data_IF_732924214767
#
_entry.id   IF_732924214767
#
_cell.length_a   1.000
_cell.length_b   1.000
_cell.length_c   1.000
_cell.angle_alpha   90.00
_cell.angle_beta   90.00
_cell.angle_gamma   90.00
#
_symmetry.space_group_name_H-M   'P 1'
#
loop_
_entity.id
_entity.type
_entity.pdbx_description
1 polymer ?
#
# COMPACT_ATOMS: atom_id res chain seq x y z
N UNK A 1 -1.19 -10.22 -22.69
CA UNK A 1 0.33 -10.11 -22.29
C UNK A 1 0.51 -9.68 -20.73
N UNK A 2 0.48 -10.85 -19.67
CA UNK A 2 -0.46 -10.66 -18.29
C UNK A 2 1.05 -10.37 -17.65
N UNK A 3 1.48 -9.43 -17.35
CA UNK A 3 2.98 -8.90 -16.73
C UNK A 3 1.81 -8.36 -15.11
N UNK A 4 2.13 -9.49 -14.21
CA UNK A 4 1.54 -9.10 -12.56
C UNK A 4 2.60 -8.25 -12.15
N UNK A 5 3.51 -7.18 -12.74
CA UNK A 5 4.85 -6.04 -12.26
C UNK A 5 4.13 -5.34 -11.36
N UNK A 6 4.58 -5.18 -10.63
CA UNK A 6 4.76 -3.99 -9.63
C UNK A 6 5.12 -2.86 -9.91
N UNK A 7 5.59 -2.54 -11.31
CA UNK A 7 6.17 -1.30 -11.35
C UNK A 7 5.20 -0.26 -11.89
N UNK A 8 6.00 0.72 -11.78
CA UNK A 8 4.97 1.64 -12.42
C UNK A 8 4.90 1.96 -13.82
N UNK A 9 5.33 1.61 -14.62
CA UNK A 9 4.72 0.97 -16.35
C UNK A 9 3.89 0.07 -16.37
N UNK A 10 3.91 -1.20 -15.59
CA UNK A 10 2.77 -2.31 -15.75
C UNK A 10 1.42 -1.60 -15.12
N UNK A 11 1.36 -1.16 -13.80
CA UNK A 11 0.55 -0.23 -13.52
C UNK A 11 -0.35 0.77 -14.45
N UNK A 12 0.75 1.54 -15.10
CA UNK A 12 0.21 2.46 -15.92
C UNK A 12 -0.19 1.91 -17.52
N UNK A 13 -0.13 1.09 -17.81
CA UNK A 13 -0.78 0.31 -18.67
C UNK A 13 -1.94 -0.60 -18.56
N UNK A 14 -2.26 -1.02 -17.36
CA UNK A 14 -3.05 -1.46 -16.93
C UNK A 14 -4.64 -1.36 -16.48
N UNK A 15 -3.73 0.65 -16.42
CA UNK A 15 -5.13 1.45 -15.77
C UNK A 15 -5.16 2.33 -17.49
N UNK A 16 -4.42 2.34 -18.43
CA UNK A 16 -4.57 2.86 -19.21
C UNK A 16 -5.79 2.08 -20.36
N UNK A 17 -5.45 0.50 -20.06
CA UNK A 17 -6.50 -0.61 -20.86
C UNK A 17 -7.90 -0.19 -20.14
N UNK A 18 -7.59 -0.05 -18.95
CA UNK A 18 -9.09 -0.37 -18.02
C UNK A 18 -10.05 0.75 -18.85
N UNK A 19 -9.14 2.28 -18.62
CA UNK A 19 -9.89 3.45 -18.87
C UNK A 19 -10.38 3.45 -20.23
N UNK A 20 -10.07 2.69 -21.37
CA UNK A 20 -10.38 2.42 -22.67
C UNK A 20 -11.01 1.31 -22.97
N UNK A 21 -11.34 0.42 -21.76
CA UNK A 21 -12.41 -0.53 -21.73
C UNK A 21 -13.68 0.31 -21.50
N UNK A 22 -13.46 1.17 -20.52
CA UNK A 22 -15.09 2.18 -20.10
C UNK A 22 -15.35 3.53 -20.97
N UNK A 23 -14.24 3.47 -21.77
CA UNK A 23 -14.62 4.75 -23.00
C UNK A 23 -14.11 6.22 -22.23
N UNK A 24 -13.51 5.78 -20.95
CA UNK A 24 -12.72 7.16 -20.56
C UNK A 24 -11.57 7.84 -20.75
N UNK A 25 -11.43 9.65 -20.99
CA UNK A 25 -10.17 10.21 -21.26
C UNK A 25 -9.35 10.27 -20.01
N UNK A 26 -8.21 9.43 -20.09
CA UNK A 26 -7.63 10.39 -18.94
C UNK A 26 -7.14 11.54 -18.86
N UNK A 27 -7.75 12.37 -20.30
CA UNK A 27 -7.44 13.77 -19.89
C UNK A 27 -8.22 14.27 -19.37
N UNK A 28 -9.30 13.83 -18.93
CA UNK A 28 -10.25 14.25 -18.09
C UNK A 28 -10.42 14.23 -17.24
N UNK A 29 -8.97 13.25 -16.60
CA UNK A 29 -8.44 13.08 -15.05
C UNK A 29 -7.72 14.69 -14.59
N UNK A 30 -8.44 15.19 -13.23
CA UNK A 30 -8.24 16.06 -12.47
C UNK A 30 -7.55 15.68 -11.32
N UNK A 31 -7.58 14.59 -11.07
CA UNK A 31 -6.68 14.34 -9.38
C UNK A 31 -7.09 12.54 -9.47
N UNK A 32 -5.49 12.12 -8.74
CA UNK A 32 -5.05 11.20 -8.83
C UNK A 32 -4.83 10.78 -7.20
N UNK A 33 -5.00 9.73 -6.74
CA UNK A 33 -4.73 9.51 -5.08
C UNK A 33 -4.56 7.90 -4.98
N UNK A 34 -3.57 7.41 -3.90
CA UNK A 34 -2.97 6.54 -4.09
C UNK A 34 -1.74 6.57 -2.95
N UNK A 35 -1.60 5.03 -2.64
CA UNK A 35 -0.50 4.86 -1.47
C UNK A 35 0.73 5.77 -1.94
N UNK A 36 1.86 5.63 -0.91
CA UNK A 36 2.95 6.41 -0.84
C UNK A 36 4.18 5.87 -1.42
N UNK A 37 3.99 4.44 -1.96
CA UNK A 37 4.76 3.70 -2.40
C UNK A 37 5.97 4.37 -3.98
N UNK A 38 7.30 3.99 -3.91
CA UNK A 38 7.54 4.47 -4.53
C UNK A 38 7.52 4.65 -6.25
N UNK A 39 6.82 3.33 -6.60
CA UNK A 39 6.67 2.94 -7.73
C UNK A 39 5.07 3.75 -8.22
N UNK A 40 4.45 4.51 -6.83
CA UNK A 40 2.93 5.00 -7.51
C UNK A 40 3.42 6.34 -7.51
N UNK A 41 3.92 6.62 -6.40
CA UNK A 41 4.15 8.19 -5.71
C UNK A 41 5.84 8.59 -6.14
N UNK A 42 6.06 8.44 -7.02
CA UNK A 42 7.25 8.59 -7.34
C UNK A 42 7.46 9.88 -8.31
N UNK A 43 8.00 10.49 -7.93
CA UNK A 43 7.90 11.82 -8.72
C UNK A 43 8.59 11.59 -10.21
N UNK A 44 9.70 10.97 -10.44
CA UNK A 44 10.16 10.89 -11.76
C UNK A 44 9.64 9.27 -12.48
N UNK A 45 9.71 8.80 -11.97
CA UNK A 45 9.21 7.30 -12.65
C UNK A 45 8.42 6.53 -11.64
N UNK A 46 7.27 7.11 -10.87
CA UNK A 46 6.17 6.69 -10.35
C UNK A 46 4.69 6.80 -11.45
N UNK A 47 3.87 6.64 -11.07
CA UNK A 47 2.78 6.10 -11.83
C UNK A 47 1.68 7.37 -11.69
N UNK A 48 2.17 8.29 -10.85
CA UNK A 48 1.94 9.63 -10.67
C UNK A 48 2.79 10.77 -11.65
N UNK A 49 4.00 10.53 -12.08
CA UNK A 49 4.51 11.22 -12.92
C UNK A 49 4.26 10.93 -14.39
N UNK A 50 3.87 9.41 -14.92
CA UNK A 50 3.03 9.04 -15.86
C UNK A 50 2.00 9.52 -16.61
N UNK A 51 1.15 9.69 -15.22
CA UNK A 51 -0.23 10.14 -15.38
C UNK A 51 -0.11 11.82 -15.69
N UNK A 52 1.00 12.25 -14.98
CA UNK A 52 0.63 13.61 -15.06
C UNK A 52 1.67 14.12 -16.39
N UNK A 53 1.86 13.42 -17.27
CA UNK A 53 2.93 13.61 -18.36
C UNK A 53 1.44 13.97 -19.19
N UNK A 54 0.32 12.96 -19.18
CA UNK A 54 -0.47 13.01 -19.93
C UNK A 54 -1.56 13.63 -19.70
N UNK A 55 -2.19 13.97 -18.59
CA UNK A 55 -3.44 14.83 -18.24
C UNK A 55 -2.17 15.82 -16.67
N UNK A 56 -1.68 16.79 -17.57
CA UNK A 56 -0.96 17.83 -16.57
C UNK A 56 -1.61 18.18 -15.09
N UNK A 57 -3.23 18.03 -15.45
CA UNK A 57 -4.16 18.65 -14.73
C UNK A 57 -4.51 17.90 -13.46
N UNK A 58 -4.25 16.86 -13.32
CA UNK A 58 -4.36 15.67 -12.79
C UNK A 58 -3.36 15.73 -11.46
N UNK A 59 -3.67 16.42 -10.33
CA UNK A 59 -3.08 16.46 -9.28
C UNK A 59 -3.00 15.45 -8.28
N UNK A 60 -2.16 15.18 -7.71
CA UNK A 60 -1.68 14.20 -6.76
C UNK A 60 -1.49 14.05 -5.28
N UNK A 61 -2.79 13.09 -4.88
CA UNK A 61 -2.79 13.68 -3.13
C UNK A 61 -2.26 12.71 -2.93
N UNK A 62 -1.76 12.16 -1.73
CA UNK A 62 -1.13 10.64 -1.30
C UNK A 62 -2.22 10.55 -0.37
N UNK A 63 -2.40 9.15 -0.05
CA UNK A 63 -3.72 8.41 0.28
C UNK A 63 -3.13 9.23 2.32
N UNK A 64 -4.59 9.79 2.53
CA UNK A 64 -4.14 10.01 3.72
C UNK A 64 -4.47 8.74 5.00
N UNK A 65 -5.00 8.25 4.84
CA UNK A 65 -5.13 7.25 5.70
C UNK A 65 -3.50 6.43 5.75
N UNK A 66 -3.06 6.19 4.66
CA UNK A 66 -1.47 5.30 4.88
C UNK A 66 -0.75 6.50 5.30
N UNK A 67 -0.88 7.77 5.69
CA UNK A 67 -0.13 8.80 6.23
C UNK A 67 -0.60 8.96 7.41
N UNK A 68 -1.40 8.79 7.97
CA UNK A 68 -1.82 8.60 9.49
C UNK A 68 -0.98 7.55 10.16
N UNK A 69 -1.11 6.20 9.19
CA UNK A 69 -0.54 5.00 9.72
C UNK A 69 0.94 5.54 10.16
N UNK A 70 1.53 6.02 8.59
CA UNK A 70 2.98 5.94 8.99
C UNK A 70 3.11 7.09 9.90
N UNK A 71 2.42 8.22 10.39
CA UNK A 71 2.78 8.30 11.75
C UNK A 71 2.38 8.16 12.72
N UNK A 72 1.29 7.48 12.79
CA UNK A 72 1.05 6.33 14.27
C UNK A 72 2.07 5.80 14.46
N UNK A 73 2.54 5.05 13.16
CA UNK A 73 3.70 4.49 13.44
C UNK A 73 5.26 4.94 14.22
N UNK A 74 5.32 5.93 13.52
CA UNK A 74 6.52 6.73 14.00
C UNK A 74 6.67 7.41 15.36
N UNK A 75 5.24 7.55 15.75
CA UNK A 75 4.90 7.64 17.15
C UNK A 75 5.06 7.29 18.11
N UNK A 76 4.32 5.92 17.79
CA UNK A 76 4.64 4.16 18.60
C UNK A 76 6.47 4.33 18.69
N UNK A 77 7.08 4.01 17.33
CA UNK A 77 8.50 4.08 17.52
C UNK A 77 9.71 4.57 17.92
N UNK A 78 9.14 6.34 18.37
CA UNK A 78 10.00 7.00 19.09
C UNK A 78 9.63 6.88 20.83
N UNK A 79 8.78 6.38 21.10
CA UNK A 79 8.32 5.53 22.44
C UNK A 79 8.56 4.20 22.69
N UNK A 80 9.65 4.17 24.09
CA UNK A 80 10.13 3.08 24.50
C UNK A 80 9.02 1.80 25.15
N UNK A 81 8.62 2.23 25.84
CA UNK A 81 7.09 1.97 26.41
C UNK A 81 6.14 1.70 25.83
N UNK A 82 5.83 2.66 24.30
CA UNK A 82 5.03 2.08 23.38
C UNK A 82 4.84 1.03 22.89
N UNK A 83 6.42 0.76 22.35
CA UNK A 83 6.63 -0.71 21.46
C UNK A 83 6.82 -1.82 22.23
N UNK A 84 6.72 -1.85 23.50
CA UNK A 84 7.22 -2.74 24.32
C UNK A 84 5.69 -2.69 24.78
N UNK A 85 5.02 -2.12 24.53
CA UNK A 85 3.60 -2.32 25.10
C UNK A 85 2.91 -3.12 23.59
N UNK A 86 2.78 -2.77 22.34
CA UNK A 86 2.61 -3.58 21.60
C UNK A 86 2.69 -4.92 21.30
N UNK A 87 4.34 -4.54 21.40
CA UNK A 87 5.24 -5.93 21.24
C UNK A 87 4.47 -7.33 22.54
N UNK A 88 4.10 -6.63 23.23
CA UNK A 88 3.43 -7.54 24.40
C UNK A 88 2.28 -7.92 24.00
N UNK A 89 1.37 -6.90 23.30
CA UNK A 89 0.11 -7.48 22.88
C UNK A 89 0.37 -8.79 21.79
N UNK A 90 1.26 -8.07 20.62
CA UNK A 90 1.63 -8.94 19.66
C UNK A 90 1.99 -10.37 19.98
N UNK A 91 2.99 -10.42 21.08
CA UNK A 91 3.51 -11.59 21.74
C UNK A 91 2.15 -12.45 22.27
N UNK A 92 0.88 -12.08 23.06
CA UNK A 92 -0.18 -12.64 23.31
C UNK A 92 -1.12 -13.23 22.69
N UNK A 93 -1.21 -11.90 21.13
CA UNK A 93 -2.02 -12.57 20.15
C UNK A 93 -1.79 -14.16 19.89
N UNK A 94 -0.18 -13.87 19.34
CA UNK A 94 0.09 -14.95 18.60
C UNK A 94 0.67 -16.42 19.56
N UNK A 95 0.40 -15.97 20.71
CA UNK A 95 0.57 -16.79 21.54
C UNK A 95 -0.86 -18.06 21.31
N UNK A 96 -2.17 -16.92 21.87
CA UNK A 96 -3.41 -17.40 21.36
C UNK A 96 -3.68 -18.20 20.08
N UNK A 97 -3.26 -17.66 19.03
CA UNK A 97 -3.28 -18.44 17.56
C UNK A 97 -2.69 -18.87 17.60
N UNK A 98 -1.36 -19.05 18.08
CA UNK A 98 -0.75 -20.37 18.08
C UNK A 98 -1.26 -21.38 18.65
N UNK A 99 -2.08 -21.60 20.34
CA UNK A 99 -2.86 -22.18 21.08
C UNK A 99 -3.79 -22.81 20.34
N UNK A 100 -4.68 -21.92 19.65
CA UNK A 100 -5.78 -22.45 18.55
C UNK A 100 -5.54 -23.10 17.48
N UNK A 101 -4.43 -23.38 16.93
CA UNK A 101 -4.02 -23.78 15.58
C UNK A 101 -2.85 -24.35 14.96
N UNK A 102 -2.54 -25.14 16.36
CA UNK A 102 -1.70 -26.36 16.91
C UNK A 102 -1.95 -27.56 15.26
N UNK A 103 -2.55 -27.31 14.31
CA UNK A 103 -2.57 -28.56 13.50
C UNK A 103 -2.49 -27.37 11.90
N UNK A 104 -1.50 -26.73 11.71
CA UNK A 104 -1.11 -26.45 10.30
C UNK A 104 0.22 -25.38 10.51
N UNK A 105 1.57 -26.19 9.98
CA UNK A 105 2.47 -25.30 9.63
C UNK A 105 2.75 -24.46 8.28
N UNK A 106 1.63 -23.67 7.63
CA UNK A 106 0.79 -23.40 6.83
C UNK A 106 0.69 -21.53 6.57
N UNK A 107 -0.09 -21.04 8.03
CA UNK A 107 -0.43 -20.37 8.34
C UNK A 107 0.76 -18.89 9.09
N UNK A 108 2.05 -18.93 9.34
CA UNK A 108 2.86 -18.52 9.69
C UNK A 108 3.18 -17.42 8.70
N UNK A 109 3.29 -17.72 7.59
CA UNK A 109 3.65 -16.98 6.40
C UNK A 109 2.45 -16.01 5.57
N UNK A 110 1.18 -16.32 6.18
CA UNK A 110 0.09 -15.48 5.96
C UNK A 110 -0.57 -14.73 7.16
N UNK A 111 -0.35 -14.79 8.39
CA UNK A 111 -0.93 -13.91 9.52
C UNK A 111 0.09 -12.97 9.44
N UNK A 112 1.18 -12.72 9.12
CA UNK A 112 2.70 -12.12 9.65
C UNK A 112 2.65 -10.94 8.62
N UNK A 113 2.15 -12.04 7.28
CA UNK A 113 1.93 -11.08 5.87
C UNK A 113 0.88 -10.14 5.64
N UNK A 114 -0.82 -10.81 6.51
CA UNK A 114 -2.02 -9.92 6.10
C UNK A 114 -1.44 -8.66 7.34
N UNK A 115 -0.70 -8.85 8.10
CA UNK A 115 -0.42 -7.77 9.52
C UNK A 115 0.53 -6.65 8.70
N UNK A 116 1.61 -7.34 8.52
CA UNK A 116 2.57 -6.53 7.54
C UNK A 116 1.73 -5.77 6.44
N UNK A 117 0.52 -6.12 5.43
CA UNK A 117 0.50 -5.27 4.47
C UNK A 117 -0.64 -4.33 5.05
N UNK A 118 -1.48 -4.43 6.58
CA UNK A 118 -2.11 -3.65 6.95
C UNK A 118 -1.25 -2.46 7.83
N UNK A 119 -0.20 -2.65 7.91
CA UNK A 119 0.74 -1.62 8.38
C UNK A 119 2.12 -0.81 7.10
N UNK A 120 1.57 -1.84 6.08
CA UNK A 120 2.17 -1.32 4.50
C UNK A 120 1.38 -0.57 3.53
N UNK A 121 -0.23 -0.87 3.95
CA UNK A 121 -0.96 0.39 2.90
C UNK A 121 -0.73 2.14 3.32
#
# INVERSE_FOLDING_TARGET
MDGHGHSAEAMFYSLMNFLKEMDLDIKDCRGQSYDNASNMSGKYNGLQAKIKEISPHAEYVPCFAHSLNLVGQSAVECCKEAVNFFCFIENVYLCIFLSINTSAGFIEEKVVRVWRELTCC
#
